data_IF_871282792908
#
_entry.id   IF_871282792908
#
_cell.length_a   1.000
_cell.length_b   1.000
_cell.length_c   1.000
_cell.angle_alpha   90.00
_cell.angle_beta   90.00
_cell.angle_gamma   90.00
#
_symmetry.space_group_name_H-M   'P 1'
#
loop_
_entity.id
_entity.type
_entity.pdbx_description
1 polymer ?
#
# COMPACT_ATOMS: atom_id res chain seq x y z
N UNK A 1 -9.76 20.59 24.40
CA UNK A 1 -9.37 20.74 23.14
C UNK A 1 -8.11 20.79 23.72
N UNK A 2 -7.16 19.62 23.38
CA UNK A 2 -5.84 20.24 23.14
C UNK A 2 -5.24 20.60 21.98
N UNK A 3 -4.57 21.65 21.73
CA UNK A 3 -4.67 22.35 20.33
C UNK A 3 -3.06 21.80 19.62
N UNK A 4 -3.83 20.89 18.61
CA UNK A 4 -2.96 20.07 17.86
C UNK A 4 -1.95 21.71 17.04
N UNK A 5 -0.69 21.43 17.57
CA UNK A 5 0.64 22.28 17.03
C UNK A 5 0.96 21.52 16.28
N UNK A 6 0.92 22.17 14.90
CA UNK A 6 1.75 21.85 13.67
C UNK A 6 2.89 21.86 14.11
N UNK A 7 3.73 20.38 13.60
CA UNK A 7 5.47 20.45 14.15
C UNK A 7 6.16 20.62 12.87
N UNK A 8 5.83 20.29 11.83
CA UNK A 8 6.10 20.50 10.51
C UNK A 8 5.73 20.07 9.12
N UNK A 9 5.64 20.58 8.47
CA UNK A 9 4.87 20.15 7.08
C UNK A 9 5.83 19.78 6.12
N UNK A 10 6.08 19.06 5.24
CA UNK A 10 6.78 18.36 4.22
C UNK A 10 5.83 18.30 2.67
N UNK A 11 6.50 18.83 1.60
CA UNK A 11 5.95 18.58 0.38
C UNK A 11 6.92 17.13 0.17
N UNK A 12 5.46 16.36 -0.63
CA UNK A 12 5.85 15.38 -1.02
C UNK A 12 6.07 15.19 -2.74
N UNK A 13 6.74 14.88 -3.46
CA UNK A 13 7.37 15.54 -5.00
C UNK A 13 6.65 13.85 -5.89
N UNK A 14 5.63 13.83 -6.35
CA UNK A 14 5.71 12.30 -7.09
C UNK A 14 5.91 12.49 -8.57
N UNK A 15 6.62 13.89 -9.00
CA UNK A 15 7.05 13.85 -10.21
C UNK A 15 5.78 13.25 -11.60
N UNK A 16 4.65 13.68 -11.03
CA UNK A 16 3.53 13.34 -11.73
C UNK A 16 3.89 13.41 -13.35
N UNK A 17 4.27 11.91 -13.66
CA UNK A 17 4.27 11.32 -15.16
C UNK A 17 3.04 10.72 -15.81
N UNK A 18 2.05 10.81 -14.89
CA UNK A 18 0.90 9.86 -15.24
C UNK A 18 -0.60 10.31 -14.44
N UNK A 19 -1.37 11.60 -14.15
CA UNK A 19 -2.06 12.07 -13.48
C UNK A 19 -3.57 11.45 -13.57
N UNK A 20 -3.39 10.36 -14.00
CA UNK A 20 -4.98 9.64 -14.62
C UNK A 20 -5.19 8.31 -13.24
N UNK A 21 -4.03 8.36 -12.41
CA UNK A 21 -3.80 7.04 -11.34
C UNK A 21 -2.72 7.76 -10.27
N UNK A 22 -3.58 9.44 -9.84
CA UNK A 22 -2.40 10.39 -9.46
C UNK A 22 -2.08 9.59 -7.54
N UNK A 23 -1.50 8.76 -6.67
CA UNK A 23 -1.19 8.21 -5.50
C UNK A 23 -1.42 9.31 -4.74
N UNK A 24 -1.31 10.56 -5.05
CA UNK A 24 -1.50 11.75 -4.02
C UNK A 24 -2.69 12.31 -3.17
N UNK A 25 -3.92 11.54 -4.00
CA UNK A 25 -5.38 11.27 -3.35
C UNK A 25 -6.02 10.49 -2.47
N UNK A 26 -5.09 9.14 -2.40
CA UNK A 26 -5.86 8.17 -1.57
C UNK A 26 -4.44 7.61 -0.84
N UNK A 27 -3.59 8.66 -0.20
CA UNK A 27 -2.25 7.98 0.61
C UNK A 27 -3.29 7.29 2.01
N UNK A 28 -2.84 5.68 2.13
CA UNK A 28 -3.02 5.25 3.58
C UNK A 28 -1.80 4.54 4.47
N UNK A 29 -0.72 4.32 3.67
CA UNK A 29 0.13 3.73 5.00
C UNK A 29 1.45 4.71 4.22
N UNK A 30 2.16 4.94 5.34
CA UNK A 30 3.76 5.64 5.91
C UNK A 30 4.74 4.89 6.33
N UNK A 31 5.68 4.99 5.77
CA UNK A 31 6.85 4.18 6.77
C UNK A 31 8.31 4.86 6.47
N UNK A 32 9.07 5.35 7.74
CA UNK A 32 10.27 5.24 6.70
C UNK A 32 11.86 4.28 7.21
N UNK A 33 12.44 4.11 6.09
CA UNK A 33 13.56 3.03 6.12
C UNK A 33 14.72 3.92 6.39
N UNK A 34 14.78 5.14 6.68
CA UNK A 34 16.09 5.89 6.75
C UNK A 34 15.78 7.42 7.15
N UNK A 35 16.46 8.47 7.66
CA UNK A 35 15.80 9.88 7.67
C UNK A 35 15.65 10.34 6.27
N UNK A 36 16.19 9.67 5.43
CA UNK A 36 16.17 10.31 4.04
C UNK A 36 15.44 9.50 2.95
N UNK A 37 14.73 8.31 3.38
CA UNK A 37 14.12 7.53 2.26
C UNK A 37 12.49 6.98 3.02
N UNK A 38 11.65 7.91 2.46
CA UNK A 38 10.02 7.59 2.96
C UNK A 38 9.86 6.86 1.95
N UNK A 39 8.75 5.60 2.55
CA UNK A 39 8.12 4.69 1.83
C UNK A 39 6.72 5.25 1.73
N UNK A 40 5.27 4.74 0.98
CA UNK A 40 3.97 5.49 1.12
C UNK A 40 3.89 4.43 0.31
N UNK A 41 1.98 4.07 0.49
CA UNK A 41 1.35 3.00 -0.53
C UNK A 41 -0.25 3.94 -0.23
N UNK A 42 -1.17 3.34 -1.06
CA UNK A 42 -2.43 4.06 -1.88
C UNK A 42 -3.31 3.10 -0.96
N UNK A 43 -4.93 2.62 -0.65
CA UNK A 43 -5.80 2.12 -0.86
C UNK A 43 -6.08 1.97 -2.36
N UNK A 44 -5.74 2.92 -3.25
CA UNK A 44 -6.13 2.30 -4.84
C UNK A 44 -5.45 2.16 -5.84
N UNK A 45 -4.34 1.89 -5.35
CA UNK A 45 -2.82 1.62 -5.63
C UNK A 45 -2.15 0.31 -5.44
N UNK A 46 -2.01 -0.93 -6.38
CA UNK A 46 -1.44 -2.01 -6.09
C UNK A 46 0.34 -1.95 -6.40
N UNK A 47 0.76 -0.54 -5.61
CA UNK A 47 2.27 -0.58 -5.69
C UNK A 47 2.90 0.27 -4.06
N UNK A 48 4.15 -0.22 -3.83
CA UNK A 48 4.40 0.75 -3.18
C UNK A 48 5.05 2.07 -3.68
N UNK A 49 5.51 3.07 -3.36
CA UNK A 49 6.43 4.19 -3.84
C UNK A 49 7.48 4.44 -2.94
N UNK A 50 8.52 4.90 -2.99
CA UNK A 50 9.55 5.52 -2.91
C UNK A 50 9.69 6.56 -2.68
N UNK A 51 10.16 7.68 -2.02
CA UNK A 51 10.40 9.39 -1.99
C UNK A 51 11.84 9.34 -1.21
N UNK A 52 12.84 10.04 -2.02
CA UNK A 52 14.10 10.43 -1.05
C UNK A 52 13.99 11.44 -0.62
N UNK A 53 14.62 12.60 0.58
CA UNK A 53 14.59 13.51 0.81
C UNK A 53 15.40 14.38 -0.06
N UNK A 54 15.26 15.36 -0.56
CA UNK A 54 15.64 16.18 -1.85
C UNK A 54 16.35 17.23 -0.67
N UNK A 55 15.59 17.56 -0.15
CA UNK A 55 16.04 19.12 0.89
C UNK A 55 15.43 18.79 2.29
N UNK A 56 15.25 20.26 3.01
CA UNK A 56 14.70 19.85 4.52
C UNK A 56 13.53 19.79 4.63
N UNK A 57 12.46 20.44 3.72
CA UNK A 57 10.98 20.34 3.40
C UNK A 57 10.94 19.58 2.24
N UNK A 58 11.18 18.86 1.40
CA UNK A 58 10.93 17.88 0.85
C UNK A 58 11.57 16.67 0.31
N UNK A 59 10.61 15.46 0.40
CA UNK A 59 11.09 14.57 -0.64
C UNK A 59 11.05 14.27 -1.88
N UNK A 60 11.26 13.67 -2.82
CA UNK A 60 11.20 13.75 -4.45
C UNK A 60 12.06 12.31 -4.67
N UNK A 61 12.18 12.52 -5.56
CA UNK A 61 13.04 11.80 -6.15
C UNK A 61 12.18 9.90 -6.66
N UNK A 62 10.62 10.09 -6.84
CA UNK A 62 10.03 9.34 -6.99
C UNK A 62 10.05 8.33 -7.55
N UNK A 63 9.77 6.64 -7.32
CA UNK A 63 9.84 5.63 -7.78
C UNK A 63 8.46 4.76 -7.39
N UNK A 64 8.25 4.74 -8.32
CA UNK A 64 7.07 2.88 -7.75
C UNK A 64 7.43 1.60 -8.10
N UNK A 65 7.19 1.00 -7.61
CA UNK A 65 7.17 -0.79 -7.55
C UNK A 65 5.55 -1.42 -7.45
N UNK A 66 5.28 -2.31 -8.56
CA UNK A 66 4.20 -2.50 -8.48
C UNK A 66 4.52 -3.97 -7.70
N UNK A 67 3.54 -4.10 -6.90
CA UNK A 67 3.06 -5.14 -6.51
C UNK A 67 3.30 -6.94 -6.76
N UNK A 68 2.81 -7.01 -7.94
CA UNK A 68 2.69 -7.58 -9.19
C UNK A 68 4.41 -8.16 -9.65
N UNK A 69 5.35 -7.29 -9.66
CA UNK A 69 6.45 -7.33 -9.98
C UNK A 69 7.34 -7.88 -8.64
N UNK A 70 7.16 -7.77 -7.35
CA UNK A 70 8.03 -8.04 -6.05
C UNK A 70 6.88 -9.38 -5.61
N UNK A 71 5.87 -9.48 -5.94
CA UNK A 71 5.46 -11.00 -5.16
C UNK A 71 4.60 -12.19 -6.05
N UNK A 72 5.50 -12.76 -5.96
CA UNK A 72 5.30 -13.99 -7.17
C UNK A 72 3.77 -14.47 -7.28
N UNK A 73 3.03 -14.85 -6.32
CA UNK A 73 1.48 -15.22 -6.51
C UNK A 73 0.53 -13.86 -6.49
N UNK A 74 0.87 -12.65 -6.77
CA UNK A 74 -0.02 -11.54 -6.87
C UNK A 74 -0.94 -11.79 -8.20
N UNK A 75 -2.23 -11.64 -7.56
CA UNK A 75 -3.57 -11.84 -8.76
C UNK A 75 -3.50 -11.08 -9.11
N UNK A 76 -3.29 -10.48 -10.66
CA UNK A 76 -3.11 -9.38 -11.14
C UNK A 76 -4.66 -9.18 -12.00
N UNK A 77 -5.47 -10.40 -11.66
CA UNK A 77 -6.99 -10.52 -12.29
C UNK A 77 -7.80 -9.87 -11.16
N UNK A 78 -7.46 -10.11 -9.65
CA UNK A 78 -8.19 -9.39 -8.83
C UNK A 78 -8.50 -7.86 -8.60
N UNK A 79 -8.61 -7.21 -7.36
CA UNK A 79 -8.48 -6.03 -7.48
C UNK A 79 -7.99 -5.23 -6.94
N UNK A 80 -7.89 -4.14 -6.09
CA UNK A 80 -7.13 -3.35 -5.23
C UNK A 80 -6.48 -4.29 -3.83
N UNK A 81 -5.57 -4.27 -3.26
CA UNK A 81 -4.79 -4.72 -2.07
C UNK A 81 -5.72 -4.12 -0.85
N UNK A 82 -5.89 -2.95 -1.18
CA UNK A 82 -6.26 -2.00 -0.15
C UNK A 82 -4.77 -1.47 0.81
N UNK A 83 -3.46 -1.01 0.49
CA UNK A 83 -2.81 -1.20 1.59
C UNK A 83 -3.33 -0.10 2.99
N UNK A 84 -3.90 -0.74 3.54
CA UNK A 84 -3.43 0.12 4.91
C UNK A 84 -2.51 0.21 5.96
N UNK A 85 -1.27 -0.32 6.00
CA UNK A 85 -0.56 -0.73 6.53
C UNK A 85 1.30 -0.79 6.06
N UNK A 86 1.91 -0.21 6.55
CA UNK A 86 3.49 -0.55 6.40
C UNK A 86 4.47 -0.49 7.61
N UNK A 87 5.16 -1.32 7.79
CA UNK A 87 6.26 -0.86 8.42
C UNK A 87 7.76 -1.63 8.01
N UNK A 88 8.80 -1.13 8.72
CA UNK A 88 9.87 -1.72 8.29
C UNK A 88 11.10 -2.15 10.11
N UNK A 89 11.34 -3.37 9.78
CA UNK A 89 11.73 -4.06 10.69
C UNK A 89 12.42 -5.57 10.10
N UNK A 90 13.92 -5.31 10.75
CA UNK A 90 14.63 -6.81 9.97
C UNK A 90 14.98 -6.01 9.11
N UNK A 91 15.48 -5.40 8.37
CA UNK A 91 15.41 -5.25 6.78
C UNK A 91 14.34 -6.07 5.90
N UNK A 92 13.20 -5.76 6.68
CA UNK A 92 12.08 -5.97 5.47
C UNK A 92 11.16 -4.74 5.33
N UNK A 93 10.55 -4.46 4.36
CA UNK A 93 9.18 -3.57 4.47
C UNK A 93 8.00 -4.40 4.45
N UNK A 94 7.44 -4.51 5.51
CA UNK A 94 6.08 -5.26 5.89
C UNK A 94 4.74 -4.39 5.24
N UNK A 95 4.02 -4.95 4.80
CA UNK A 95 2.80 -4.43 4.18
C UNK A 95 1.22 -5.50 4.48
N UNK A 96 0.88 -4.83 4.64
CA UNK A 96 -0.87 -5.49 5.13
C UNK A 96 -2.06 -4.78 4.13
N UNK A 97 -2.81 -5.32 3.94
CA UNK A 97 -3.90 -5.13 3.00
C UNK A 97 -5.55 -4.66 4.30
N UNK A 98 -6.26 -4.03 3.89
CA UNK A 98 -7.83 -4.05 4.58
C UNK A 98 -7.39 -5.32 5.59
N UNK A 99 -7.88 -6.62 4.51
CA UNK A 99 -8.42 -7.47 5.83
C UNK A 99 -9.73 -7.74 5.82
N UNK A 100 -10.25 -6.96 4.89
CA UNK A 100 -11.76 -6.92 4.94
C UNK A 100 -12.70 -8.09 3.59
N UNK A 101 -14.02 -8.03 3.90
CA UNK A 101 -14.64 -8.36 3.08
C UNK A 101 -15.68 -7.59 2.15
N UNK A 102 -15.85 -7.39 0.90
CA UNK A 102 -16.61 -6.38 0.63
C UNK A 102 -17.93 -7.01 0.31
N UNK A 103 -19.15 -5.68 0.27
CA UNK A 103 -20.07 -5.86 -0.23
C UNK A 103 -20.34 -5.68 -1.71
N UNK A 104 -21.49 -5.71 -2.22
CA UNK A 104 -21.95 -4.99 -3.66
C UNK A 104 -22.40 -3.92 -3.60
N UNK A 105 -21.87 -2.65 -3.88
CA UNK A 105 -22.83 -1.51 -3.77
C UNK A 105 -24.04 -1.57 -3.67
N UNK A 106 -24.62 -0.72 -2.79
CA UNK A 106 -26.31 -0.46 -2.29
C UNK A 106 -26.99 0.13 -3.82
N UNK A 107 -27.64 0.05 -4.43
CA UNK A 107 -28.83 0.44 -5.51
C UNK A 107 -30.57 0.72 -4.44
N UNK A 108 -30.76 1.69 -4.93
CA UNK A 108 -32.22 2.31 -4.46
C UNK A 108 -33.43 1.03 -4.17
N UNK A 109 -33.15 0.35 -5.26
CA UNK A 109 -34.28 -0.60 -5.53
C UNK A 109 -33.84 -1.90 -5.25
N UNK A 110 -32.54 -2.10 -4.76
CA UNK A 110 -32.14 -3.74 -4.84
C UNK A 110 -31.48 -3.39 -3.23
N UNK A 111 -31.72 -3.18 -1.86
CA UNK A 111 -31.50 -3.67 -0.87
C UNK A 111 -30.35 -5.23 -0.74
N UNK A 112 -31.38 -6.22 -1.05
CA UNK A 112 -30.42 -7.81 -1.28
C UNK A 112 -29.46 -8.11 -1.80
N UNK A 113 -28.79 -6.82 -2.73
CA UNK A 113 -27.52 -6.83 -3.09
C UNK A 113 -26.40 -6.72 -2.08
N UNK A 114 -26.61 -6.15 -0.81
CA UNK A 114 -26.03 -5.77 0.32
C UNK A 114 -25.78 -7.43 0.98
N UNK A 115 -26.60 -8.55 0.65
CA UNK A 115 -26.47 -9.93 1.23
C UNK A 115 -25.22 -10.40 0.93
N UNK A 116 -25.44 -10.28 -0.54
CA UNK A 116 -23.35 -10.94 -1.18
C UNK A 116 -22.92 -10.15 -0.51
N UNK A 117 -21.66 -11.20 0.22
CA UNK A 117 -20.32 -10.73 0.41
C UNK A 117 -19.49 -11.11 -0.57
N UNK A 118 -18.58 -10.49 -0.67
CA UNK A 118 -17.21 -11.24 -1.58
C UNK A 118 -16.23 -11.03 -0.51
N UNK A 119 -14.75 -11.89 -0.66
CA UNK A 119 -13.72 -12.17 -0.72
C UNK A 119 -13.00 -11.94 -1.98
N UNK A 120 -12.17 -10.94 -1.54
CA UNK A 120 -11.10 -10.47 -2.69
C UNK A 120 -9.94 -10.60 -2.00
N UNK A 121 -9.09 -11.68 -2.45
CA UNK A 121 -7.96 -12.39 -1.87
C UNK A 121 -6.76 -11.28 -2.05
N UNK A 122 -6.48 -10.29 -2.72
CA UNK A 122 -5.76 -9.44 -2.93
C UNK A 122 -5.68 -8.63 -0.97
N UNK A 123 -6.56 -8.55 -0.78
CA UNK A 123 -7.04 -7.22 0.35
C UNK A 123 -6.94 -8.22 1.75
N UNK A 124 -6.52 -9.27 1.84
CA UNK A 124 -5.89 -10.61 2.78
C UNK A 124 -4.27 -10.26 2.71
N UNK A 125 -3.48 -9.41 2.37
CA UNK A 125 -2.37 -9.32 1.64
C UNK A 125 -1.51 -9.26 3.27
N UNK A 126 -0.49 -10.33 3.35
CA UNK A 126 0.75 -10.06 4.46
C UNK A 126 1.54 -10.49 3.69
N UNK A 127 2.78 -9.31 3.40
CA UNK A 127 3.53 -9.19 3.06
C UNK A 127 5.02 -8.78 3.32
N UNK A 128 5.76 -9.23 3.06
CA UNK A 128 7.76 -8.99 3.86
C UNK A 128 8.65 -8.98 2.79
N UNK A 129 8.92 -7.96 2.48
CA UNK A 129 9.76 -7.80 0.90
C UNK A 129 11.36 -7.13 1.41
N UNK A 130 12.41 -7.89 1.39
CA UNK A 130 13.53 -7.56 1.60
C UNK A 130 14.13 -6.37 1.20
N UNK A 131 15.12 -5.24 1.50
CA UNK A 131 15.17 -4.00 1.65
C UNK A 131 17.11 -4.49 1.76
N UNK A 132 17.83 -4.12 0.95
CA UNK A 132 18.83 -4.26 0.97
C UNK A 132 19.56 -2.98 0.54
N UNK A 133 19.99 -1.69 1.87
CA UNK A 133 19.84 -0.07 1.67
C UNK A 133 18.72 0.20 1.40
N UNK A 134 18.08 0.82 0.42
CA UNK A 134 17.66 1.62 -0.19
C UNK A 134 17.12 0.87 -1.12
N UNK A 135 17.25 -0.77 -1.71
CA UNK A 135 17.23 -1.10 -3.18
C UNK A 135 16.07 -2.42 -2.66
N UNK A 136 14.48 -2.40 -2.82
CA UNK A 136 14.14 -3.85 -3.18
C UNK A 136 14.60 -4.79 -4.01
N UNK A 137 15.17 -5.66 -3.29
CA UNK A 137 15.39 -7.39 -3.77
C UNK A 137 14.10 -7.62 -4.41
N UNK A 138 13.57 -8.42 -5.00
CA UNK A 138 13.23 -9.37 -5.88
C UNK A 138 13.27 -10.93 -5.14
N UNK A 139 11.76 -10.99 -4.49
CA UNK A 139 11.55 -12.36 -3.52
C UNK A 139 11.81 -13.39 -4.56
N UNK A 140 12.62 -14.17 -4.48
CA UNK A 140 12.68 -15.41 -5.28
C UNK A 140 12.39 -16.41 -4.51
N UNK A 141 12.16 -16.16 -3.59
CA UNK A 141 11.65 -17.41 -2.26
C UNK A 141 10.55 -17.23 -1.45
N UNK A 142 9.46 -17.92 -1.35
CA UNK A 142 8.27 -18.11 -0.72
C UNK A 142 8.24 -17.61 1.02
N UNK A 143 7.43 -16.54 0.89
CA UNK A 143 6.49 -17.26 2.37
C UNK A 143 5.16 -17.29 1.86
N UNK A 144 4.19 -17.86 2.55
CA UNK A 144 2.87 -17.68 2.05
C UNK A 144 2.09 -16.79 2.19
N UNK A 145 1.85 -16.45 1.01
CA UNK A 145 0.37 -15.28 1.47
C UNK A 145 -0.44 -16.32 1.96
N UNK A 146 -0.92 -16.42 3.74
CA UNK A 146 -1.37 -17.07 3.85
C UNK A 146 -3.31 -16.10 4.15
N UNK A 147 -3.77 -16.22 2.81
CA UNK A 147 -5.14 -15.88 2.56
C UNK A 147 -5.54 -16.87 3.65
N UNK A 148 -5.85 -16.39 4.93
CA UNK A 148 -6.73 -17.16 6.38
C UNK A 148 -7.88 -16.71 5.73
N UNK A 149 -8.26 -17.07 4.59
CA UNK A 149 -10.04 -17.22 4.00
C UNK A 149 -10.69 -18.18 5.48
N UNK A 150 -11.30 -17.64 6.61
CA UNK A 150 -11.70 -17.89 6.89
C UNK A 150 -13.10 -18.25 6.09
N UNK A 151 -13.23 -19.51 6.02
CA UNK A 151 -14.50 -20.72 5.73
C UNK A 151 -15.49 -20.10 6.39
N UNK A 152 -16.11 -19.25 5.87
CA UNK A 152 -17.55 -19.01 6.56
C UNK A 152 -18.79 -19.67 5.55
#
# INVERSE_FOLDING_TARGET
>A
MIATKLIEQVKLDFNDVNPSKSIHQDLSAVVFTSPDTLWVASDEINAIERLKKVDRKTFGEHQSFYLSQLLNDFNDEEKEVDIEGMDYDGNYLWLIGSHSSKRKKAKPDNINRLQTIKQDKNRYLLARIPLVGDRLEYLIFLILAAAIALKG
#
